data_IF_486345371116
#
_entry.id   IF_486345371116
#
_cell.length_a   1.000
_cell.length_b   1.000
_cell.length_c   1.000
_cell.angle_alpha   90.00
_cell.angle_beta   90.00
_cell.angle_gamma   90.00
#
_symmetry.space_group_name_H-M   'P 1'
#
loop_
_entity.id
_entity.type
_entity.pdbx_description
1 polymer ?
#
# COMPACT_ATOMS: atom_id res chain seq x y z
N UNK A 1 35.66 -11.56 13.84
CA UNK A 1 34.45 -11.03 12.90
C UNK A 1 35.11 -11.26 11.11
N UNK A 2 34.19 -11.21 10.09
CA UNK A 2 34.55 -11.67 9.14
C UNK A 2 34.67 -10.74 8.03
N UNK A 3 35.94 -10.56 7.70
CA UNK A 3 36.02 -9.34 6.99
C UNK A 3 35.42 -9.47 5.50
N UNK A 4 35.00 -10.35 4.92
CA UNK A 4 34.02 -10.86 3.74
C UNK A 4 32.49 -10.00 4.30
N UNK A 5 31.84 -10.46 5.42
CA UNK A 5 30.38 -9.84 5.68
C UNK A 5 30.58 -8.65 6.07
N UNK A 6 31.70 -7.74 6.64
CA UNK A 6 31.77 -6.57 6.63
C UNK A 6 32.08 -5.68 5.08
N UNK A 7 32.62 -6.29 4.76
CA UNK A 7 32.81 -5.89 2.97
C UNK A 7 31.51 -6.06 2.20
N UNK A 8 30.43 -6.83 2.24
CA UNK A 8 29.19 -7.18 1.30
C UNK A 8 27.83 -6.07 2.13
N UNK A 9 28.52 -6.22 3.57
CA UNK A 9 27.66 -5.09 4.47
C UNK A 9 27.82 -3.93 3.88
N UNK A 10 29.19 -3.00 3.68
CA UNK A 10 29.41 -1.36 3.16
C UNK A 10 28.78 -1.59 1.97
N UNK A 11 28.99 -3.00 1.08
CA UNK A 11 28.41 -2.84 -0.65
C UNK A 11 27.06 -2.12 -0.42
N UNK A 12 25.83 -3.26 0.03
CA UNK A 12 24.95 -3.25 0.45
C UNK A 12 24.32 -1.75 0.80
N UNK A 13 25.18 -1.36 1.77
CA UNK A 13 24.44 0.26 2.05
C UNK A 13 24.74 1.06 1.61
N UNK A 14 25.74 0.65 0.31
CA UNK A 14 26.34 2.27 -0.77
C UNK A 14 25.51 1.38 -2.09
N UNK A 15 24.35 0.38 -1.95
CA UNK A 15 24.40 0.11 -3.79
C UNK A 15 22.72 -0.14 -3.56
N UNK A 16 22.03 -0.54 -2.17
CA UNK A 16 20.87 -0.87 -2.43
C UNK A 16 20.07 0.49 -1.83
N UNK A 17 19.17 0.90 -2.73
CA UNK A 17 18.13 1.82 -2.42
C UNK A 17 17.00 1.54 -2.33
N UNK A 18 16.29 2.22 -1.77
CA UNK A 18 14.42 1.83 -1.90
C UNK A 18 14.11 1.92 -3.53
N UNK A 19 12.97 1.02 -3.97
CA UNK A 19 12.48 1.00 -5.42
C UNK A 19 11.51 3.06 -4.71
N UNK A 20 11.47 3.50 -6.74
CA UNK A 20 10.39 4.56 -6.51
C UNK A 20 8.90 3.74 -6.38
N UNK A 21 8.38 4.56 -5.48
CA UNK A 21 6.69 4.85 -5.06
C UNK A 21 6.07 4.61 -6.92
N UNK A 22 5.23 3.48 -6.64
CA UNK A 22 4.51 3.59 -8.00
C UNK A 22 3.35 4.63 -8.16
N UNK A 23 3.70 5.22 -9.28
CA UNK A 23 2.72 6.34 -9.86
C UNK A 23 1.20 5.72 -9.52
N UNK A 24 0.13 6.30 -9.51
CA UNK A 24 -1.42 6.57 -9.80
C UNK A 24 -2.08 7.01 -8.45
N UNK A 25 -3.41 7.15 -8.44
CA UNK A 25 -4.16 7.62 -7.19
C UNK A 25 -4.16 6.18 -5.83
N UNK A 26 -3.63 7.10 -4.68
CA UNK A 26 -4.10 6.59 -3.60
C UNK A 26 -5.47 6.64 -2.66
N UNK A 27 -6.72 6.53 -3.74
CA UNK A 27 -7.59 7.02 -2.84
C UNK A 27 -8.52 6.49 -4.22
N UNK A 28 -9.73 5.92 -3.84
CA UNK A 28 -11.07 5.95 -4.78
C UNK A 28 -11.90 5.28 -4.47
N UNK A 29 -12.99 5.09 -5.14
CA UNK A 29 -14.28 4.54 -4.56
C UNK A 29 -14.60 2.92 -5.46
N UNK A 30 -15.10 2.14 -5.05
CA UNK A 30 -15.75 0.81 -5.75
C UNK A 30 -17.11 0.93 -5.49
N UNK A 31 -17.84 1.02 -6.46
CA UNK A 31 -19.55 1.74 -6.51
C UNK A 31 -19.83 -0.10 -6.72
N UNK A 32 -20.54 -0.33 -5.74
CA UNK A 32 -21.51 -1.27 -6.59
C UNK A 32 -22.83 -0.65 -6.68
N UNK A 33 -23.54 -1.75 -8.11
CA UNK A 33 -25.06 -0.81 -8.61
C UNK A 33 -26.01 -1.27 -7.47
N UNK A 34 -27.18 -0.87 -7.52
CA UNK A 34 -27.98 -0.52 -6.02
C UNK A 34 -27.38 -0.64 -4.98
N UNK A 35 -26.56 -0.17 -4.30
CA UNK A 35 -26.10 -0.28 -2.81
C UNK A 35 -27.14 1.56 -2.86
N UNK A 36 -28.49 1.27 -2.11
CA UNK A 36 -28.80 2.59 -1.74
C UNK A 36 -28.50 3.46 -0.52
N UNK A 37 -27.47 3.11 -0.16
CA UNK A 37 -26.98 3.84 1.03
C UNK A 37 -26.40 5.42 0.81
N UNK A 38 -26.85 5.77 1.64
CA UNK A 38 -26.42 7.46 1.37
C UNK A 38 -25.01 7.66 0.91
N UNK A 39 -23.78 6.77 1.68
CA UNK A 39 -22.52 6.71 1.24
C UNK A 39 -21.85 5.61 1.79
N UNK A 40 -20.95 5.70 0.84
CA UNK A 40 -19.70 4.41 0.66
C UNK A 40 -19.20 4.35 1.88
N UNK A 41 -19.24 2.68 2.52
CA UNK A 41 -17.80 2.79 3.32
C UNK A 41 -16.47 3.19 3.45
N UNK A 42 -16.08 3.79 4.26
CA UNK A 42 -14.27 4.31 4.23
C UNK A 42 -14.03 3.48 4.77
N UNK A 43 -12.37 2.99 4.24
CA UNK A 43 -11.35 2.25 3.94
C UNK A 43 -10.41 3.14 4.27
N UNK A 44 -9.33 2.80 5.16
CA UNK A 44 -8.22 3.37 5.29
C UNK A 44 -7.15 2.38 5.78
N UNK A 45 -6.13 2.52 4.86
CA UNK A 45 -5.01 1.31 5.07
C UNK A 45 -3.79 2.43 5.43
N UNK A 46 -3.23 1.74 6.33
CA UNK A 46 -1.78 2.32 7.02
C UNK A 46 -0.80 1.11 6.65
N UNK A 47 -0.02 1.62 6.49
CA UNK A 47 1.44 0.37 6.54
C UNK A 47 2.54 0.61 6.13
N UNK A 48 4.03 -0.34 5.78
CA UNK A 48 5.06 -0.25 5.03
C UNK A 48 4.86 0.19 3.53
N UNK A 49 6.08 -0.56 2.83
CA UNK A 49 5.70 -1.13 1.54
C UNK A 49 4.51 -1.69 0.76
N UNK A 50 3.92 -2.67 1.50
CA UNK A 50 3.03 -3.37 1.39
C UNK A 50 1.41 -2.32 0.52
N UNK A 51 1.37 -1.65 1.59
CA UNK A 51 0.54 -0.67 1.94
C UNK A 51 0.53 1.09 1.00
N UNK A 52 2.03 1.12 0.47
CA UNK A 52 2.63 2.20 -0.58
C UNK A 52 2.46 1.35 -1.71
N UNK A 53 2.50 0.33 -2.25
CA UNK A 53 2.51 -0.45 -3.15
C UNK A 53 3.21 -1.11 -3.85
N UNK A 54 4.72 -1.08 -3.31
CA UNK A 54 5.57 -1.91 -3.56
C UNK A 54 5.11 -3.42 -4.23
N UNK A 55 5.72 -3.35 -5.48
CA UNK A 55 5.57 -4.73 -6.69
C UNK A 55 4.34 -4.58 -7.73
N UNK A 56 3.83 -3.43 -7.63
CA UNK A 56 2.95 -2.69 -8.61
C UNK A 56 3.57 -1.81 -9.76
N UNK A 57 2.95 -1.31 -10.97
CA UNK A 57 3.40 -0.45 -11.40
C UNK A 57 2.25 0.70 -11.55
N UNK A 58 0.87 0.80 -10.80
CA UNK A 58 0.24 1.37 -10.65
C UNK A 58 -0.43 1.10 -8.98
N UNK A 59 -0.80 2.25 -8.76
CA UNK A 59 -1.64 1.82 -7.46
C UNK A 59 -2.78 1.36 -7.13
N UNK A 60 -3.39 1.83 -8.59
CA UNK A 60 -4.91 1.30 -8.50
C UNK A 60 -5.08 -0.27 -8.20
N UNK A 61 -3.67 -0.90 -8.30
CA UNK A 61 -3.50 -2.48 -8.83
C UNK A 61 -2.32 -3.11 -7.18
N UNK A 62 -2.55 -1.92 -6.26
CA UNK A 62 -2.01 -2.54 -4.98
C UNK A 62 -3.35 -3.05 -4.07
N UNK A 63 -2.72 -3.54 -2.90
CA UNK A 63 -3.25 -4.49 -2.24
C UNK A 63 -4.58 -3.48 -1.37
N UNK A 64 -4.23 -2.20 -1.02
CA UNK A 64 -5.56 -1.79 -0.74
C UNK A 64 -6.77 -1.58 -1.63
N UNK A 65 -6.80 -0.93 -2.66
CA UNK A 65 -7.71 -1.28 -3.86
C UNK A 65 -8.46 -2.98 -4.05
N UNK A 66 -7.32 -3.99 -4.37
CA UNK A 66 -7.92 -5.46 -4.03
C UNK A 66 -9.03 -5.74 -2.88
N UNK A 67 -8.11 -5.29 -1.70
CA UNK A 67 -8.90 -5.43 -0.22
C UNK A 67 -10.66 -4.74 -0.29
N UNK A 68 -10.18 -3.17 -0.83
CA UNK A 68 -11.65 -2.88 -1.17
C UNK A 68 -12.12 -3.45 -1.72
N UNK A 69 -12.40 -4.21 -3.06
CA UNK A 69 -12.85 -4.68 -4.29
C UNK A 69 -13.79 -6.50 -3.65
N UNK A 70 -12.56 -6.65 -2.70
CA UNK A 70 -12.86 -8.05 -1.51
C UNK A 70 -14.48 -7.44 -0.52
N UNK A 71 -13.80 -6.33 0.11
CA UNK A 71 -15.00 -5.85 1.10
C UNK A 71 -16.16 -5.77 0.38
N UNK A 72 -16.17 -4.70 -0.70
CA UNK A 72 -17.32 -4.45 -1.69
C UNK A 72 -18.00 -5.76 -1.76
N UNK A 73 -17.51 -6.56 -2.69
CA UNK A 73 -18.41 -8.12 -2.77
C UNK A 73 -18.73 -8.19 -1.35
N UNK A 74 -18.15 -8.79 -0.32
CA UNK A 74 -19.01 -9.71 0.70
C UNK A 74 -19.64 -8.75 1.77
N UNK A 75 -19.45 -7.03 1.61
CA UNK A 75 -20.65 -6.33 2.84
C UNK A 75 -21.96 -6.17 1.83
N UNK A 76 -21.79 -6.75 0.39
CA UNK A 76 -22.70 -5.74 -0.77
C UNK A 76 -22.36 -4.32 -0.55
N UNK A 77 -21.59 -3.50 -0.39
CA UNK A 77 -21.43 -2.18 -0.40
C UNK A 77 -20.56 -1.27 -1.04
N UNK A 78 -20.53 0.02 -1.74
CA UNK A 78 -19.50 0.44 -2.28
C UNK A 78 -18.57 0.93 -0.87
N UNK A 79 -17.08 1.05 -1.13
CA UNK A 79 -16.58 1.26 -0.57
C UNK A 79 -15.26 2.49 -0.97
N UNK A 80 -15.13 3.36 -0.48
CA UNK A 80 -14.36 4.74 -0.48
C UNK A 80 -12.64 4.19 -0.08
N UNK A 81 -11.76 3.96 -0.45
CA UNK A 81 -9.96 3.64 -0.25
C UNK A 81 -9.40 4.36 0.18
N UNK A 82 -8.42 4.33 0.39
CA UNK A 82 -7.37 5.38 1.21
C UNK A 82 -6.26 4.37 1.57
N UNK A 83 -5.03 4.96 1.14
CA UNK A 83 -3.78 4.26 1.17
C UNK A 83 -2.90 5.35 1.84
N UNK A 84 -2.19 4.85 2.85
CA UNK A 84 -1.04 5.65 3.40
C UNK A 84 0.05 4.85 3.77
N UNK A 85 0.62 4.53 3.22
CA UNK A 85 1.98 3.85 2.89
C UNK A 85 3.33 4.41 2.90
N UNK A 86 4.29 4.09 3.80
CA UNK A 86 5.56 4.74 2.88
C UNK A 86 6.92 3.42 2.76
N UNK A 87 7.56 3.18 1.95
CA UNK A 87 8.40 2.64 1.73
C UNK A 87 9.31 2.68 2.94
N UNK A 88 10.46 1.61 3.25
CA UNK A 88 11.07 1.17 4.26
C UNK A 88 10.62 1.85 5.78
N UNK A 89 8.63 2.12 5.75
CA UNK A 89 8.80 2.74 7.02
C UNK A 89 8.67 1.38 7.92
N UNK A 90 9.00 1.62 9.80
CA UNK A 90 8.39 0.80 10.36
C UNK A 90 7.28 1.41 11.62
N UNK A 91 6.71 0.72 12.43
CA UNK A 91 6.36 1.37 13.29
C UNK A 91 6.49 2.41 13.77
N UNK A 92 8.08 2.80 14.50
CA UNK A 92 8.77 3.71 14.92
C UNK A 92 8.58 4.79 14.86
N UNK A 93 7.91 4.78 13.50
CA UNK A 93 8.00 6.09 12.56
C UNK A 93 7.03 6.54 12.16
N UNK A 94 5.87 6.16 13.01
CA UNK A 94 4.16 6.50 12.88
C UNK A 94 4.21 7.61 14.10
N UNK A 95 4.15 9.04 13.63
CA UNK A 95 3.88 10.05 14.61
C UNK A 95 2.88 10.74 13.93
#
# INVERSE_FOLDING_TARGET
MNVLALAEAWWAQHSIHLDQEPGGDRFGTIIIEGDTRAAPLRMVAIGDSMIAGCGVDDQAHGFTPDLAAVFSRVLNRSIAWESYGKLGATVRRVR
#
